data_IF_346081640060
#
_entry.id   IF_346081640060
#
_cell.length_a   1.000
_cell.length_b   1.000
_cell.length_c   1.000
_cell.angle_alpha   90.00
_cell.angle_beta   90.00
_cell.angle_gamma   90.00
#
_symmetry.space_group_name_H-M   'P 1'
#
loop_
_entity.id
_entity.type
_entity.pdbx_description
1 polymer ?
#
# COMPACT_ATOMS: atom_id res chain seq x y z
N UNK A 1 3.81 4.82 0.39
CA UNK A 1 4.01 3.67 0.99
C UNK A 1 4.62 3.19 -0.12
N UNK A 2 5.43 2.94 -0.73
CA UNK A 2 5.87 1.58 -2.27
C UNK A 2 5.47 0.38 -2.08
N UNK A 3 4.36 0.01 -3.40
CA UNK A 3 3.58 -0.80 -2.93
C UNK A 3 2.59 -0.92 -2.63
N UNK A 4 1.92 0.12 -1.93
CA UNK A 4 0.34 0.36 -1.66
C UNK A 4 -0.96 0.53 -2.04
N UNK A 5 -0.63 1.01 -3.32
CA UNK A 5 -2.12 0.93 -4.36
C UNK A 5 -2.79 -0.65 -4.31
N UNK A 6 -1.69 -0.99 -4.62
CA UNK A 6 -2.43 -2.70 -4.85
C UNK A 6 -2.90 -3.90 -3.49
N UNK A 7 -2.23 -3.82 -3.01
CA UNK A 7 -2.34 -4.54 -1.60
C UNK A 7 -3.59 -4.17 -0.68
N UNK A 8 -4.42 -3.06 -1.09
CA UNK A 8 -5.88 -1.88 -0.36
C UNK A 8 -6.61 -2.51 -1.69
N UNK A 9 -6.56 -3.36 -2.55
CA UNK A 9 -7.82 -3.79 -3.64
C UNK A 9 -8.30 -5.20 -2.84
N UNK A 10 -9.85 -4.99 -3.68
CA UNK A 10 -10.78 -5.86 -4.12
C UNK A 10 -11.28 -5.75 -4.92
N UNK A 11 -11.49 -6.80 -6.03
CA UNK A 11 -11.87 -6.74 -7.05
C UNK A 11 -10.90 -6.06 -8.36
N UNK A 12 -9.87 -5.94 -7.82
CA UNK A 12 -9.04 -5.02 -8.75
C UNK A 12 -9.28 -3.75 -8.22
N UNK A 13 -10.37 -3.16 -7.60
CA UNK A 13 -10.19 -1.56 -7.19
C UNK A 13 -10.10 -1.31 -5.79
N UNK A 14 -9.80 0.38 -5.44
CA UNK A 14 -8.65 0.67 -4.19
C UNK A 14 -10.28 0.74 -2.82
N UNK A 15 -9.82 -0.60 -1.98
CA UNK A 15 -11.27 -0.17 -1.01
C UNK A 15 -10.42 0.25 0.54
N UNK A 16 -9.01 0.73 0.60
CA UNK A 16 -8.34 0.97 1.50
C UNK A 16 -7.20 1.86 1.39
N UNK A 17 -7.37 2.93 2.22
CA UNK A 17 -6.12 4.49 1.84
C UNK A 17 -5.68 4.05 3.34
N UNK A 18 -3.70 4.06 3.46
CA UNK A 18 -3.56 3.95 5.17
C UNK A 18 -2.35 5.17 4.49
N UNK A 19 -2.38 5.85 5.76
CA UNK A 19 -1.68 7.18 5.67
C UNK A 19 -0.69 7.14 7.04
N UNK A 20 0.74 7.24 7.07
CA UNK A 20 1.71 7.09 8.23
C UNK A 20 2.11 8.19 8.84
N UNK A 21 1.96 9.20 9.92
CA UNK A 21 2.87 10.24 9.92
C UNK A 21 3.74 10.05 11.11
N UNK A 22 4.42 10.34 11.20
CA UNK A 22 5.74 10.06 12.10
C UNK A 22 6.60 11.42 12.77
N UNK A 23 7.39 11.26 13.97
CA UNK A 23 7.85 12.23 14.25
C UNK A 23 8.93 12.20 14.86
N UNK A 24 10.57 12.44 14.71
CA UNK A 24 11.67 11.99 15.00
C UNK A 24 12.23 13.28 16.28
N UNK A 25 12.82 13.19 16.92
CA UNK A 25 13.49 13.41 18.18
C UNK A 25 14.73 14.20 17.65
N UNK A 26 14.81 15.60 17.61
CA UNK A 26 16.10 16.62 16.57
C UNK A 26 17.49 16.21 16.87
N UNK A 27 17.16 15.50 17.72
CA UNK A 27 18.58 15.74 18.73
C UNK A 27 19.15 14.11 18.57
N UNK A 28 18.59 13.29 18.61
CA UNK A 28 18.83 11.93 18.64
C UNK A 28 18.68 11.41 17.35
N UNK A 29 17.64 11.85 16.67
CA UNK A 29 17.08 11.47 15.09
C UNK A 29 16.44 10.08 15.59
N UNK A 30 15.86 9.73 16.76
CA UNK A 30 14.96 8.65 17.33
C UNK A 30 13.51 9.10 16.71
N UNK A 31 12.78 7.80 16.24
CA UNK A 31 11.23 7.84 16.37
C UNK A 31 10.55 8.10 17.50
N UNK A 32 9.95 9.25 17.56
CA UNK A 32 9.19 9.67 18.69
C UNK A 32 7.63 9.28 18.84
N UNK A 33 6.86 9.61 17.66
CA UNK A 33 5.74 9.15 17.60
C UNK A 33 5.67 8.54 16.05
N UNK A 34 4.78 7.85 16.26
CA UNK A 34 3.86 7.25 14.84
C UNK A 34 2.02 7.68 14.79
N UNK A 35 1.71 8.63 14.01
CA UNK A 35 0.56 7.87 13.54
C UNK A 35 0.07 7.33 12.49
N UNK A 36 -0.61 6.22 12.65
CA UNK A 36 -1.48 5.34 10.79
C UNK A 36 -3.20 5.96 11.29
N UNK A 37 -3.52 6.45 10.13
CA UNK A 37 -4.70 6.41 9.58
C UNK A 37 -4.96 5.60 8.65
N UNK A 38 -6.14 4.47 9.30
CA UNK A 38 -6.86 3.78 7.82
C UNK A 38 -8.10 3.89 7.57
N UNK A 39 -7.88 4.48 6.30
CA UNK A 39 -9.38 4.64 5.56
C UNK A 39 -9.85 3.59 4.43
N UNK A 40 -11.12 2.93 5.64
CA UNK A 40 -11.73 1.81 4.47
C UNK A 40 -12.96 1.91 3.75
N UNK A 41 -13.10 1.87 2.67
CA UNK A 41 -14.50 2.24 1.78
C UNK A 41 -14.95 0.98 1.96
N UNK A 42 -16.29 1.13 2.75
CA UNK A 42 -17.56 -0.23 3.39
C UNK A 42 -18.18 -0.73 2.22
N UNK A 43 -19.18 0.46 2.13
CA UNK A 43 -20.68 0.42 1.81
C UNK A 43 -20.39 1.15 0.17
N UNK A 44 -19.83 2.48 -0.35
CA UNK A 44 -20.32 3.61 -0.49
C UNK A 44 -20.11 2.77 -2.14
N UNK A 45 -21.15 3.63 -3.07
CA UNK A 45 -21.67 3.00 -4.12
C UNK A 45 -21.00 3.21 -5.34
N UNK A 46 -20.44 2.75 -6.63
CA UNK A 46 -20.23 3.16 -7.85
C UNK A 46 -20.91 4.89 -8.12
N UNK A 47 -21.75 4.89 -8.06
CA UNK A 47 -22.20 6.42 -8.06
C UNK A 47 -21.79 7.15 -6.91
N UNK A 48 -21.06 7.12 -6.13
CA UNK A 48 -20.83 8.27 -5.04
C UNK A 48 -19.85 8.63 -5.32
N UNK A 49 -18.86 8.31 -6.05
CA UNK A 49 -17.26 8.57 -5.95
C UNK A 49 -17.35 9.74 -7.92
N UNK A 50 -16.62 10.57 -7.51
CA UNK A 50 -16.40 11.00 -8.36
C UNK A 50 -16.15 10.42 -9.58
N UNK A 51 -15.69 11.27 -10.94
CA UNK A 51 -15.84 10.64 -12.55
C UNK A 51 -14.73 9.84 -12.31
N UNK A 52 -13.26 10.71 -12.11
CA UNK A 52 -11.93 10.87 -11.65
C UNK A 52 -11.45 8.92 -11.18
N UNK A 53 -12.79 8.98 -9.81
CA UNK A 53 -12.00 7.61 -8.75
C UNK A 53 -13.28 6.54 -9.32
N UNK A 54 -14.31 6.34 -10.11
CA UNK A 54 -15.09 5.55 -10.39
C UNK A 54 -14.50 4.53 -10.87
N UNK A 55 -13.22 4.24 -11.42
CA UNK A 55 -12.60 3.56 -12.46
C UNK A 55 -11.91 2.47 -11.60
N UNK A 56 -11.01 3.42 -10.28
CA UNK A 56 -10.02 2.81 -9.41
C UNK A 56 -10.77 2.83 -7.95
N UNK A 57 -11.64 3.42 -7.50
CA UNK A 57 -12.35 3.61 -5.96
C UNK A 57 -12.98 2.29 -5.89
N UNK A 58 -13.33 1.62 -4.46
CA UNK A 58 -14.47 0.42 -4.28
C UNK A 58 -14.38 0.59 -3.21
N UNK A 59 -15.81 -0.71 -2.95
CA UNK A 59 -15.89 -0.98 -1.43
C UNK A 59 -15.97 -2.24 -1.00
N UNK A 60 -16.10 -2.30 -0.27
CA UNK A 60 -15.96 -4.32 0.43
C UNK A 60 -17.26 -4.71 0.35
N UNK A 61 -18.57 -3.76 0.09
CA UNK A 61 -20.01 -4.02 0.37
C UNK A 61 -20.31 -3.08 -0.35
N UNK A 62 -20.74 -2.56 -2.05
CA UNK A 62 -21.15 -1.77 -3.05
C UNK A 62 -22.16 -1.61 -2.70
N UNK A 63 -23.30 -0.49 -2.31
CA UNK A 63 -24.55 -0.23 -2.29
C UNK A 63 -25.25 -1.42 -1.00
N UNK A 64 -24.82 -1.61 -0.66
CA UNK A 64 -25.53 -2.75 0.60
C UNK A 64 -25.22 -2.75 1.54
N UNK A 65 -25.88 -2.95 2.24
CA UNK A 65 -25.62 -3.19 4.18
C UNK A 65 -24.38 -3.88 4.19
N UNK A 66 -23.52 -3.33 5.53
CA UNK A 66 -22.35 -3.95 5.47
C UNK A 66 -22.93 -5.33 6.54
N UNK A 67 -22.60 -6.75 6.75
CA UNK A 67 -22.74 -7.22 7.50
C UNK A 67 -22.06 -6.94 8.80
N UNK A 68 -21.28 -6.04 8.69
CA UNK A 68 -20.81 -5.93 10.20
C UNK A 68 -20.92 -4.70 10.76
N UNK A 69 -20.85 -4.27 11.84
CA UNK A 69 -20.90 -3.00 12.08
C UNK A 69 -19.29 -1.93 12.20
N UNK A 70 -19.18 -0.73 11.61
CA UNK A 70 -17.81 0.16 12.07
C UNK A 70 -17.01 -0.35 13.00
N UNK A 71 -17.57 -0.15 14.06
CA UNK A 71 -16.83 -0.16 15.48
C UNK A 71 -16.65 -1.24 15.45
N UNK A 72 -17.23 -2.86 15.37
CA UNK A 72 -16.70 -4.05 15.11
C UNK A 72 -15.24 -4.28 14.57
N UNK A 73 -15.64 -3.83 12.98
CA UNK A 73 -14.27 -3.89 11.91
C UNK A 73 -13.43 -2.62 12.91
N UNK A 74 -13.62 -1.71 12.63
CA UNK A 74 -12.38 -1.24 13.64
C UNK A 74 -11.78 -1.56 14.68
N UNK A 75 -12.36 -2.38 15.60
CA UNK A 75 -11.88 -2.93 16.91
C UNK A 75 -10.98 -4.03 16.41
N UNK A 76 -11.61 -4.74 15.34
CA UNK A 76 -10.59 -5.82 14.63
C UNK A 76 -9.49 -5.41 14.17
N UNK A 77 -9.24 -4.38 13.08
CA UNK A 77 -8.16 -3.91 12.60
C UNK A 77 -7.31 -3.23 13.95
N UNK A 78 -7.75 -2.57 14.23
CA UNK A 78 -6.57 -2.40 15.64
C UNK A 78 -5.97 -3.20 16.58
N UNK A 79 -6.79 -4.68 16.86
CA UNK A 79 -6.09 -5.72 17.72
C UNK A 79 -5.52 -6.65 16.63
N UNK A 80 -5.61 -6.80 15.26
CA UNK A 80 -4.31 -7.51 14.75
C UNK A 80 -3.10 -6.14 14.56
N UNK A 81 -3.50 -4.94 14.35
CA UNK A 81 -2.31 -4.15 14.09
C UNK A 81 -1.45 -4.39 15.72
N UNK A 82 -2.43 -3.92 16.83
CA UNK A 82 -1.39 -3.79 17.99
C UNK A 82 -0.71 -5.34 18.06
N UNK A 83 -1.43 -6.74 17.67
CA UNK A 83 -0.60 -7.79 18.18
C UNK A 83 0.81 -7.86 17.38
N UNK A 84 0.73 -7.23 15.78
CA UNK A 84 1.96 -7.17 15.29
C UNK A 84 3.12 -6.31 16.04
N UNK A 85 2.59 -5.17 16.30
CA UNK A 85 3.25 -4.35 16.84
C UNK A 85 4.99 -5.00 17.94
N UNK A 86 4.57 -5.94 18.57
CA UNK A 86 5.84 -6.44 19.62
C UNK A 86 7.29 -7.02 19.35
N UNK A 87 6.45 -7.96 17.55
CA UNK A 87 7.54 -8.85 17.17
C UNK A 87 7.79 -8.09 15.78
N UNK A 88 7.37 -7.29 15.63
CA UNK A 88 7.31 -6.83 13.38
C UNK A 88 7.27 -8.32 12.61
N UNK A 89 6.83 -9.70 12.99
CA UNK A 89 6.92 -10.76 12.08
C UNK A 89 6.31 -10.39 11.25
N UNK A 90 5.75 -10.11 10.33
CA UNK A 90 5.01 -10.13 9.22
C UNK A 90 5.53 -9.83 7.66
N UNK A 91 6.71 -10.27 7.70
CA UNK A 91 7.80 -9.90 6.54
C UNK A 91 7.29 -10.91 5.10
N UNK A 92 7.25 -12.17 5.88
CA UNK A 92 6.85 -13.25 5.24
C UNK A 92 5.07 -13.22 4.35
N UNK A 93 4.58 -12.97 5.59
CA UNK A 93 3.14 -13.23 4.66
C UNK A 93 3.01 -11.51 3.92
N UNK A 94 3.20 -10.26 4.04
CA UNK A 94 3.59 -9.37 3.36
C UNK A 94 4.35 -9.71 2.09
N UNK A 95 5.63 -10.45 1.93
CA UNK A 95 6.04 -10.68 0.91
C UNK A 95 5.10 -12.11 0.15
N UNK A 96 4.40 -12.51 0.48
CA UNK A 96 3.61 -14.31 0.16
C UNK A 96 2.10 -13.13 -0.17
N UNK A 97 1.56 -12.19 -0.14
CA UNK A 97 0.45 -10.93 -0.98
C UNK A 97 1.10 -9.66 -1.56
N UNK A 98 1.87 -10.10 -1.58
CA UNK A 98 3.12 -8.76 -2.36
C UNK A 98 2.48 -9.24 -3.93
N UNK A 99 1.71 -8.74 -4.70
CA UNK A 99 1.97 -9.56 -6.00
C UNK A 99 2.97 -8.45 -7.21
N UNK A 100 3.55 -7.24 -6.27
CA UNK A 100 4.88 -6.32 -7.25
C UNK A 100 5.68 -6.93 -7.97
N UNK A 101 6.26 -7.74 -7.26
CA UNK A 101 7.45 -8.36 -7.86
C UNK A 101 7.31 -9.14 -8.88
N UNK A 102 7.60 -9.35 -9.62
CA UNK A 102 7.67 -9.85 -11.51
C UNK A 102 7.33 -8.87 -12.50
N UNK A 103 6.37 -7.35 -11.98
CA UNK A 103 5.65 -6.58 -12.54
C UNK A 103 6.77 -5.46 -13.02
N UNK A 104 7.05 -4.98 -14.37
CA UNK A 104 7.30 -3.53 -14.41
C UNK A 104 6.42 -2.31 -14.05
N UNK A 105 6.93 -1.45 -13.52
CA UNK A 105 6.56 -0.38 -12.52
C UNK A 105 6.90 0.47 -13.01
N UNK A 106 6.77 1.67 -13.05
CA UNK A 106 6.99 3.02 -12.60
C UNK A 106 7.32 3.81 -11.34
N UNK A 107 8.25 4.31 -11.27
CA UNK A 107 8.87 4.74 -9.92
C UNK A 107 9.01 6.23 -9.92
N UNK A 108 8.31 7.01 -9.13
CA UNK A 108 8.34 8.03 -9.26
C UNK A 108 9.15 8.50 -7.78
N UNK A 109 10.42 9.06 -7.69
CA UNK A 109 10.73 9.44 -6.27
C UNK A 109 10.81 11.40 -6.98
N UNK A 110 10.61 12.45 -5.70
CA UNK A 110 10.86 13.61 -5.77
C UNK A 110 11.59 14.27 -6.69
N UNK A 111 12.66 13.52 -7.34
CA UNK A 111 13.60 14.19 -8.21
C UNK A 111 13.52 13.63 -9.99
N UNK A 112 13.19 12.15 -9.84
CA UNK A 112 12.81 11.47 -11.15
C UNK A 112 11.74 10.35 -10.98
N UNK A 113 11.12 10.46 -12.37
CA UNK A 113 10.28 9.00 -12.86
C UNK A 113 11.03 8.09 -13.85
N UNK A 114 10.84 6.88 -13.10
CA UNK A 114 11.68 5.90 -14.54
C UNK A 114 10.81 4.27 -14.51
N UNK A 115 11.01 3.53 -15.28
CA UNK A 115 10.97 2.52 -15.33
C UNK A 115 11.76 1.51 -14.70
N UNK A 116 10.70 0.28 -14.51
CA UNK A 116 12.29 -0.37 -13.45
C UNK A 116 11.16 -1.72 -13.22
N UNK A 117 11.92 -3.08 -13.26
CA UNK A 117 11.55 -3.90 -13.13
C UNK A 117 11.48 -4.46 -11.52
N UNK A 118 10.19 -4.75 -10.98
CA UNK A 118 10.11 -5.12 -9.36
C UNK A 118 10.55 -6.43 -9.19
N UNK A 119 11.38 -6.53 -8.37
CA UNK A 119 12.06 -7.41 -7.86
C UNK A 119 11.84 -8.75 -6.84
N UNK A 120 11.90 -8.13 -5.70
CA UNK A 120 11.78 -8.66 -4.58
C UNK A 120 11.34 -7.45 -3.30
N UNK A 121 10.56 -7.97 -2.47
CA UNK A 121 11.02 -7.32 -0.66
C UNK A 121 11.88 -8.06 -0.04
N UNK A 122 12.74 -6.79 0.42
CA UNK A 122 14.37 -7.23 1.05
C UNK A 122 13.57 -7.29 2.42
N UNK A 123 14.83 -7.58 3.28
CA UNK A 123 14.74 -7.88 4.97
C UNK A 123 14.42 -6.41 5.55
N UNK A 124 13.95 -5.26 4.92
CA UNK A 124 13.37 -4.29 5.70
C UNK A 124 12.19 -3.48 5.30
N UNK A 125 11.57 -4.50 4.46
CA UNK A 125 10.59 -4.47 3.77
C UNK A 125 10.24 -3.63 2.64
N UNK A 126 11.30 -2.68 1.83
CA UNK A 126 11.53 -2.50 0.89
C UNK A 126 11.49 -3.10 -0.71
N UNK A 127 10.97 -1.98 -1.35
CA UNK A 127 11.19 -3.16 -2.76
C UNK A 127 12.18 -2.98 -3.44
N UNK A 128 13.07 -4.24 -4.16
CA UNK A 128 14.04 -4.04 -4.65
C UNK A 128 13.45 -4.13 -5.87
N UNK A 129 13.96 -2.96 -7.13
CA UNK A 129 13.72 -3.11 -8.56
C UNK A 129 15.12 -3.07 -9.40
N UNK A 130 14.81 -3.25 -10.43
CA UNK A 130 16.25 -3.28 -11.58
C UNK A 130 15.92 -2.26 -12.37
N UNK A 131 17.38 -1.31 -12.43
CA UNK A 131 16.64 -0.16 -13.83
C UNK A 131 17.64 -1.14 -15.05
N UNK A 132 17.28 -0.19 -15.53
CA UNK A 132 18.12 -0.42 -17.27
C UNK A 132 19.75 -0.80 -16.77
N UNK A 133 20.47 -1.71 -17.24
CA UNK A 133 21.89 -1.59 -16.96
C UNK A 133 21.86 -2.54 -16.12
N UNK A 134 21.32 -3.34 -15.40
CA UNK A 134 21.09 -4.63 -13.94
C UNK A 134 21.70 -3.69 -12.89
N UNK A 135 21.15 -2.89 -12.37
CA UNK A 135 21.40 -1.68 -11.29
C UNK A 135 20.31 -2.06 -10.37
N UNK A 136 20.40 -2.84 -9.72
CA UNK A 136 19.47 -3.15 -8.52
C UNK A 136 19.79 -2.12 -7.84
N UNK A 137 17.95 -1.25 -7.09
CA UNK A 137 18.61 -0.75 -6.23
C UNK A 137 16.91 -0.72 -5.44
N UNK A 138 17.17 -0.71 -4.04
CA UNK A 138 16.14 -0.87 -2.91
C UNK A 138 15.47 0.48 -2.83
N UNK A 139 14.25 0.56 -2.73
CA UNK A 139 13.70 1.74 -2.51
C UNK A 139 12.98 2.37 -1.21
N UNK A 140 13.79 3.02 -0.88
CA UNK A 140 13.36 3.75 0.38
C UNK A 140 11.83 4.85 0.86
N UNK A 141 12.16 5.82 -0.42
CA UNK A 141 10.80 6.32 -0.52
C UNK A 141 10.12 6.78 -2.43
N UNK A 142 9.32 7.29 -2.19
CA UNK A 142 8.62 7.62 -3.42
C UNK A 142 6.99 6.87 -3.56
N UNK A 143 6.66 7.04 -4.81
CA UNK A 143 5.44 6.55 -5.53
C UNK A 143 5.97 5.61 -6.46
N UNK A 144 5.30 4.02 -6.20
CA UNK A 144 5.45 2.93 -7.50
C UNK A 144 3.95 2.74 -7.86
N UNK A 145 3.73 2.94 -9.53
CA UNK A 145 2.43 2.24 -10.51
C UNK A 145 2.91 0.90 -10.95
N UNK A 146 2.39 0.32 -11.18
CA UNK A 146 2.32 -1.34 -11.92
C UNK A 146 1.72 -0.50 -13.42
N UNK A 147 3.30 -0.68 -14.34
CA UNK A 147 2.34 -0.21 -15.75
C UNK A 147 1.57 -1.43 -16.24
N UNK A 148 0.43 -0.91 -16.81
CA UNK A 148 -0.37 -2.19 -17.72
C UNK A 148 0.37 -2.68 -18.79
N UNK A 149 0.31 -3.82 -19.00
CA UNK A 149 0.76 -4.70 -20.05
C UNK A 149 0.17 -4.49 -21.00
N UNK A 150 0.82 -3.59 -21.88
CA UNK A 150 0.09 -3.16 -23.19
C UNK A 150 0.24 -4.60 -23.70
N UNK A 151 -0.78 -5.71 -24.21
CA UNK A 151 -1.01 -6.40 -24.72
C UNK A 151 -0.77 -6.47 -26.42
N UNK A 152 0.42 -6.77 -26.75
CA UNK A 152 0.63 -6.56 -28.38
C UNK A 152 -0.32 -7.39 -29.06
#
# INVERSE_FOLDING_TARGET
GLGDVYKRQYQGRKVCGILTEAGTDMESGQLEWLVVGIGLNLTASPADWPEELARTAGSLYPGGPAPVSRAVLAGAIARELLSLCPAFDCLDEYRARCFVPGHWVTVCTGAETYAAKALSIDDAGRLVVEREGDRQVALQHGEVSIRPTSTI
#
